data_IF_373760986216
#
_entry.id   IF_373760986216
#
_cell.length_a   1.000
_cell.length_b   1.000
_cell.length_c   1.000
_cell.angle_alpha   90.00
_cell.angle_beta   90.00
_cell.angle_gamma   90.00
#
_symmetry.space_group_name_H-M   'P 1'
#
loop_
_entity.id
_entity.type
_entity.pdbx_description
1 polymer ?
#
# COMPACT_ATOMS: atom_id res chain seq x y z
N UNK A 1 -16.48 2.72 11.06
CA UNK A 1 -16.05 1.62 9.96
C UNK A 1 -14.41 1.81 9.25
N UNK A 2 -13.77 0.47 8.99
CA UNK A 2 -12.32 0.41 8.99
C UNK A 2 -12.33 1.55 7.31
N UNK A 3 -11.34 1.92 7.55
CA UNK A 3 -10.85 2.73 5.88
C UNK A 3 -9.44 2.17 5.36
N UNK A 4 -9.74 1.00 4.24
CA UNK A 4 -8.50 0.74 3.90
C UNK A 4 -7.86 1.57 3.21
N UNK A 5 -6.57 1.72 3.04
CA UNK A 5 -5.60 2.96 2.59
C UNK A 5 -4.24 2.49 2.25
N UNK A 6 -4.26 2.70 1.10
CA UNK A 6 -2.64 2.30 0.25
C UNK A 6 -2.14 3.49 0.60
N UNK A 7 -1.10 3.06 1.40
CA UNK A 7 0.41 4.13 1.51
C UNK A 7 1.14 3.34 1.19
N UNK A 8 1.91 4.01 0.40
CA UNK A 8 3.62 3.71 -0.46
C UNK A 8 4.15 5.06 -0.61
N UNK A 9 5.68 4.75 -0.65
CA UNK A 9 6.67 5.70 -1.27
C UNK A 9 6.38 5.10 -2.84
N UNK A 10 6.40 6.36 -3.78
CA UNK A 10 6.56 6.68 -5.42
C UNK A 10 8.29 7.53 -5.95
N UNK A 11 8.44 7.03 -7.09
CA UNK A 11 9.22 8.01 -7.47
C UNK A 11 8.28 8.74 -8.18
N UNK A 12 9.11 9.90 -9.02
CA UNK A 12 8.03 10.82 -9.81
C UNK A 12 7.45 10.55 -10.81
N UNK A 13 8.15 9.06 -11.82
CA UNK A 13 7.42 9.00 -12.63
C UNK A 13 6.86 7.44 -12.56
N UNK A 14 6.32 7.31 -11.59
CA UNK A 14 5.61 6.76 -10.81
C UNK A 14 5.42 4.98 -10.99
N UNK A 15 6.59 4.93 -9.82
CA UNK A 15 7.42 3.59 -9.21
C UNK A 15 7.58 2.95 -8.04
N UNK A 16 6.92 2.08 -7.64
CA UNK A 16 6.84 1.84 -6.05
C UNK A 16 8.06 1.06 -5.60
N UNK A 17 9.30 0.65 -6.62
CA UNK A 17 10.12 0.01 -6.26
C UNK A 17 10.92 -0.06 -8.09
N UNK A 18 12.28 -0.44 -7.85
CA UNK A 18 13.35 -0.67 -8.89
C UNK A 18 12.57 -2.02 -9.89
N UNK A 19 13.21 -2.61 -10.74
CA UNK A 19 12.58 -3.33 -11.49
C UNK A 19 12.74 -5.27 -10.85
N UNK A 20 14.35 -5.36 -10.24
CA UNK A 20 13.94 -6.40 -9.06
C UNK A 20 13.53 -6.33 -7.92
N UNK A 21 12.52 -4.87 -7.47
CA UNK A 21 12.36 -4.66 -6.30
C UNK A 21 13.20 -3.70 -5.25
N UNK A 22 14.03 -3.36 -5.62
CA UNK A 22 14.68 -2.60 -5.25
C UNK A 22 14.21 -1.01 -4.32
N UNK A 23 14.30 -0.62 -3.29
CA UNK A 23 13.69 0.22 -3.21
C UNK A 23 14.43 1.21 -2.14
N UNK A 24 15.65 1.05 -1.75
CA UNK A 24 17.19 1.84 -1.30
C UNK A 24 17.09 3.36 -1.82
N UNK A 25 16.21 3.90 -2.83
CA UNK A 25 16.46 4.96 -3.11
C UNK A 25 15.21 5.79 -2.33
N UNK A 26 14.36 5.30 -1.66
CA UNK A 26 13.56 5.46 -0.50
C UNK A 26 14.26 6.12 0.89
N UNK A 27 14.24 7.73 0.79
CA UNK A 27 15.00 8.06 2.16
C UNK A 27 14.09 8.16 3.40
N UNK A 28 14.91 7.71 4.53
CA UNK A 28 14.20 7.83 6.02
C UNK A 28 14.57 8.95 6.22
N UNK A 29 13.42 10.01 5.92
CA UNK A 29 13.07 11.41 6.67
C UNK A 29 12.99 11.04 8.05
N UNK A 30 13.65 12.47 8.88
CA UNK A 30 13.33 11.71 10.69
C UNK A 30 12.81 12.76 10.72
N UNK A 31 12.05 13.99 9.71
CA UNK A 31 11.24 14.59 10.41
C UNK A 31 9.09 14.01 9.98
N UNK A 32 9.75 12.27 8.98
CA UNK A 32 7.98 11.86 9.37
C UNK A 32 8.30 10.99 10.46
N UNK A 33 7.12 11.65 10.98
CA UNK A 33 6.59 10.22 12.80
C UNK A 33 6.15 9.01 11.91
N UNK A 34 7.14 8.15 11.76
CA UNK A 34 6.55 6.72 11.24
C UNK A 34 5.59 5.98 12.50
N UNK A 35 6.33 6.46 14.07
CA UNK A 35 5.80 5.65 14.74
C UNK A 35 3.73 6.01 14.64
N UNK A 36 3.73 7.80 14.82
CA UNK A 36 2.14 7.96 14.54
C UNK A 36 1.34 7.59 13.01
N UNK A 37 1.70 7.48 11.76
CA UNK A 37 2.14 6.80 10.59
C UNK A 37 1.74 5.47 10.86
N UNK A 38 2.61 4.53 11.48
CA UNK A 38 1.90 2.92 11.63
C UNK A 38 1.10 2.47 12.90
N UNK A 39 0.89 3.09 13.91
CA UNK A 39 0.10 3.73 14.63
C UNK A 39 -1.34 3.51 14.39
N UNK A 40 -1.64 4.20 13.05
CA UNK A 40 -3.19 4.25 12.55
C UNK A 40 -3.93 2.94 12.34
N UNK A 41 -2.84 1.72 11.92
CA UNK A 41 -3.29 0.80 11.27
C UNK A 41 -3.26 -0.45 12.44
N UNK A 42 -4.01 -1.43 12.14
CA UNK A 42 -3.67 -2.99 13.20
C UNK A 42 -3.66 -3.79 12.18
N UNK A 43 -3.98 -3.70 10.43
CA UNK A 43 -4.10 -4.79 9.62
C UNK A 43 -3.41 -4.52 8.31
N UNK A 44 -2.56 -5.15 8.41
CA UNK A 44 -1.52 -5.20 6.99
C UNK A 44 -2.20 -6.40 5.89
N UNK A 45 -2.17 -5.76 5.00
CA UNK A 45 -2.92 -6.49 3.21
C UNK A 45 -1.57 -6.61 2.65
N UNK A 46 -1.30 -7.46 1.99
CA UNK A 46 -0.09 -7.40 0.67
C UNK A 46 -0.48 -8.60 -0.40
N UNK A 47 0.09 -8.77 -1.77
CA UNK A 47 0.11 -9.38 -2.36
C UNK A 47 1.34 -10.36 -2.25
N UNK A 48 1.12 -11.66 -2.62
CA UNK A 48 2.27 -12.83 -2.89
C UNK A 48 3.92 -11.87 -2.75
N UNK A 49 3.55 -11.51 -4.25
CA UNK A 49 5.42 -10.89 -4.41
C UNK A 49 5.61 -10.04 -3.67
N UNK A 50 4.95 -8.98 -3.04
CA UNK A 50 5.36 -7.81 -1.35
C UNK A 50 5.48 -9.19 -0.71
N UNK A 51 4.91 -9.92 0.19
CA UNK A 51 5.32 -10.70 1.35
C UNK A 51 6.83 -11.56 0.90
N UNK A 52 6.83 -11.99 -0.31
CA UNK A 52 7.93 -12.96 -0.46
C UNK A 52 9.56 -12.00 -0.64
N UNK A 53 8.92 -10.91 -0.89
CA UNK A 53 10.21 -9.85 -1.10
C UNK A 53 10.85 -9.38 0.18
N UNK A 54 9.36 -9.15 1.32
CA UNK A 54 9.56 -8.51 2.32
C UNK A 54 10.06 -9.70 3.48
N UNK A 55 10.03 -11.24 3.11
CA UNK A 55 10.08 -11.98 3.68
C UNK A 55 12.03 -12.39 3.50
N UNK A 56 11.99 -11.85 2.59
CA UNK A 56 13.76 -12.26 2.32
C UNK A 56 14.77 -11.04 2.95
N UNK A 57 14.67 -10.33 3.50
CA UNK A 57 15.04 -9.31 4.05
C UNK A 57 15.37 -9.50 5.62
N UNK A 58 16.42 -9.25 5.96
CA UNK A 58 16.74 -9.88 7.55
C UNK A 58 16.08 -9.20 8.62
N UNK A 59 14.95 -10.09 9.38
CA UNK A 59 14.82 -9.60 10.70
C UNK A 59 13.86 -8.14 10.85
N UNK A 60 14.22 -6.94 10.15
CA UNK A 60 14.04 -5.87 10.30
C UNK A 60 12.63 -5.40 9.62
N UNK A 61 12.90 -6.22 8.61
CA UNK A 61 11.26 -5.47 7.52
C UNK A 61 10.41 -6.01 8.00
N UNK A 62 10.45 -6.91 8.83
CA UNK A 62 9.11 -7.43 9.86
C UNK A 62 9.10 -7.09 10.64
N UNK A 63 9.65 -6.41 11.64
CA UNK A 63 9.57 -5.99 12.67
C UNK A 63 8.95 -4.62 12.48
N UNK A 64 8.95 -3.81 11.85
CA UNK A 64 7.81 -2.99 11.65
C UNK A 64 6.10 -3.37 11.60
N UNK A 65 5.93 -4.36 11.35
CA UNK A 65 4.58 -4.88 11.31
C UNK A 65 4.21 -5.77 12.64
N UNK A 66 5.74 -5.87 13.71
CA UNK A 66 5.17 -6.61 15.08
C UNK A 66 3.91 -6.11 15.81
N UNK A 67 2.55 -7.20 15.80
CA UNK A 67 1.70 -6.84 16.99
C UNK A 67 0.27 -6.54 15.55
N UNK A 68 0.66 -6.40 14.27
CA UNK A 68 -0.06 -6.39 13.11
C UNK A 68 -0.76 -7.60 12.78
N UNK A 69 -2.37 -7.33 12.64
CA UNK A 69 -2.74 -8.93 11.32
C UNK A 69 -2.17 -8.23 10.34
N UNK A 70 -1.56 -9.83 9.63
CA UNK A 70 -1.05 -9.29 8.20
C UNK A 70 -2.04 -10.76 7.52
N UNK A 71 -2.25 -10.31 6.22
CA UNK A 71 -2.71 -10.67 5.21
C UNK A 71 -2.33 -10.80 4.25
N UNK A 72 -1.94 -12.07 3.40
CA UNK A 72 -1.40 -12.03 2.42
C UNK A 72 -2.36 -12.84 1.34
N UNK A 73 -2.35 -12.06 0.36
CA UNK A 73 -3.89 -12.42 -1.31
C UNK A 73 -2.91 -13.14 -2.21
N UNK A 74 -3.13 -14.30 -2.13
CA UNK A 74 -2.81 -15.30 -3.22
C UNK A 74 -3.27 -16.42 -3.48
N UNK A 75 -3.58 -16.66 -4.79
CA UNK A 75 -4.14 -17.80 -5.48
C UNK A 75 -3.10 -18.95 -5.69
N UNK A 76 -1.89 -18.95 -5.31
CA UNK A 76 -0.97 -20.13 -5.93
C UNK A 76 -0.32 -20.22 -4.71
N UNK A 77 -0.08 -19.51 -3.46
CA UNK A 77 0.72 -19.64 -2.53
C UNK A 77 0.13 -20.66 -1.64
N UNK A 78 0.76 -21.96 -0.98
CA UNK A 78 -0.30 -22.96 -0.34
C UNK A 78 -0.08 -22.15 1.10
N UNK A 79 0.94 -21.79 1.80
CA UNK A 79 0.83 -21.29 3.16
C UNK A 79 1.76 -19.75 3.21
N UNK A 80 1.60 -19.32 3.85
CA UNK A 80 2.15 -17.99 4.41
C UNK A 80 2.33 -17.94 5.83
N UNK A 81 4.18 -18.38 6.27
CA UNK A 81 4.29 -18.05 7.29
C UNK A 81 4.14 -17.13 8.18
N UNK A 82 3.41 -16.83 9.40
CA UNK A 82 3.02 -15.60 10.46
C UNK A 82 2.23 -14.94 9.99
N UNK A 83 1.57 -15.34 8.46
CA UNK A 83 0.41 -14.28 8.36
C UNK A 83 -0.84 -15.42 7.96
N UNK A 84 -2.05 -14.54 7.78
CA UNK A 84 -3.47 -15.21 7.14
C UNK A 84 -2.80 -15.15 5.58
N UNK A 85 -3.42 -16.18 4.88
CA UNK A 85 -3.50 -16.76 3.80
C UNK A 85 -4.79 -16.07 3.13
N UNK A 86 -5.34 -15.41 1.83
CA UNK A 86 -6.71 -15.06 1.36
C UNK A 86 -6.32 -15.33 0.01
N UNK A 87 -7.34 -16.10 -0.73
CA UNK A 87 -7.46 -16.73 -1.87
C UNK A 87 -9.54 -16.33 -2.74
N UNK A 88 -9.22 -16.39 -4.27
CA UNK A 88 -10.47 -15.99 -4.43
C UNK A 88 -10.86 -14.77 -4.35
N UNK A 89 -11.81 -14.38 -3.99
CA UNK A 89 -12.80 -12.86 -3.73
C UNK A 89 -12.27 -11.84 -2.69
N UNK A 90 -11.12 -11.76 -2.86
CA UNK A 90 -10.58 -10.76 -1.65
C UNK A 90 -11.23 -9.21 -1.65
N UNK A 91 -12.14 -8.79 -2.99
CA UNK A 91 -12.89 -7.37 -2.40
C UNK A 91 -14.07 -7.45 -1.71
N UNK A 92 -14.59 -8.99 -2.12
CA UNK A 92 -15.53 -9.30 -0.86
C UNK A 92 -15.49 -9.45 0.65
N UNK A 93 -13.89 -10.00 0.76
CA UNK A 93 -13.79 -10.26 2.72
C UNK A 93 -12.70 -9.21 2.77
N UNK A 94 -12.28 -8.09 2.02
CA UNK A 94 -12.05 -6.83 2.57
C UNK A 94 -13.37 -5.94 2.84
N UNK A 95 -14.28 -5.83 2.02
CA UNK A 95 -15.46 -5.31 2.59
C UNK A 95 -15.80 -5.92 4.06
N UNK A 96 -15.90 -7.30 4.21
CA UNK A 96 -16.51 -7.36 5.62
C UNK A 96 -15.48 -7.20 6.43
N UNK A 97 -13.92 -7.06 6.22
CA UNK A 97 -12.56 -7.16 7.35
C UNK A 97 -12.79 -5.69 7.21
N UNK A 98 -13.98 -4.43 6.65
CA UNK A 98 -13.86 -3.05 6.78
C UNK A 98 -15.14 -2.80 7.79
N UNK A 99 -15.72 -3.59 7.88
CA UNK A 99 -17.06 -3.77 9.14
C UNK A 99 -16.55 -4.02 10.44
N UNK A 100 -15.34 -5.08 10.47
CA UNK A 100 -15.37 -5.44 12.11
C UNK A 100 -14.49 -4.16 12.98
N UNK A 101 -14.68 -4.53 13.94
CA UNK A 101 -14.09 -3.56 14.89
C UNK A 101 -12.54 -3.50 14.73
N UNK A 102 -11.62 -2.18 14.72
CA UNK A 102 -10.28 -2.55 14.70
C UNK A 102 -9.87 -0.60 14.07
N UNK A 103 -8.53 -0.14 14.10
CA UNK A 103 -8.11 0.51 13.64
C UNK A 103 -8.24 0.02 11.95
N UNK A 104 -7.87 0.90 11.03
CA UNK A 104 -7.48 1.53 9.75
C UNK A 104 -6.67 0.25 9.19
N UNK A 105 -7.03 -0.17 8.06
CA UNK A 105 -6.57 -1.24 7.17
C UNK A 105 -5.25 -0.71 6.43
N UNK A 106 -3.90 -1.20 6.28
CA UNK A 106 -3.13 -0.93 5.36
C UNK A 106 -2.90 -1.60 3.99
N UNK A 107 -3.03 -1.16 2.69
CA UNK A 107 -3.07 -2.02 1.72
C UNK A 107 -1.25 -1.55 1.27
N UNK A 108 -0.56 -2.43 1.88
CA UNK A 108 1.03 -2.10 1.40
C UNK A 108 1.08 -2.24 -0.13
N UNK A 109 0.50 -3.04 -0.92
CA UNK A 109 0.84 -3.44 -2.29
C UNK A 109 0.87 -5.05 -2.39
N UNK A 110 1.18 -5.50 -4.00
CA UNK A 110 2.07 -4.57 -4.50
C UNK A 110 0.65 -4.25 -5.83
N UNK A 111 1.38 -3.42 -6.67
CA UNK A 111 0.26 -2.59 -7.73
C UNK A 111 -0.75 -3.14 -8.58
N UNK A 112 -0.35 -5.01 -8.45
CA UNK A 112 -1.70 -5.92 -8.93
C UNK A 112 -2.97 -5.78 -7.80
N UNK A 113 -2.67 -6.10 -6.72
CA UNK A 113 -3.60 -6.15 -5.26
C UNK A 113 -4.16 -4.51 -5.58
N UNK A 114 -3.54 -3.56 -5.36
CA UNK A 114 -4.36 -2.18 -5.44
C UNK A 114 -5.30 -2.23 -6.56
N UNK A 115 -4.48 -2.25 -7.65
CA UNK A 115 -5.86 -2.66 -9.08
C UNK A 115 -6.75 -2.97 -8.79
N UNK A 116 -6.73 -4.20 -8.52
CA UNK A 116 -7.76 -5.18 -7.56
C UNK A 116 -8.72 -4.66 -7.52
N UNK A 117 -8.39 -4.30 -6.18
CA UNK A 117 -9.27 -3.44 -4.95
C UNK A 117 -9.58 -2.01 -5.22
N UNK A 118 -9.20 -1.11 -5.97
CA UNK A 118 -9.61 -0.19 -6.61
C UNK A 118 -10.36 -0.06 -7.52
N UNK A 119 -10.43 -0.83 -8.63
CA UNK A 119 -11.55 -1.23 -9.47
C UNK A 119 -12.80 -2.09 -8.70
N UNK A 120 -12.75 -2.60 -7.91
CA UNK A 120 -13.85 -3.22 -6.66
C UNK A 120 -14.28 -1.99 -5.77
N UNK A 121 -13.72 -0.86 -6.02
CA UNK A 121 -14.35 0.38 -5.50
C UNK A 121 -14.16 0.08 -3.60
N UNK A 122 -13.22 -0.87 -2.99
CA UNK A 122 -13.33 -0.84 -1.76
C UNK A 122 -11.69 -0.33 -1.37
N UNK A 123 -11.20 0.45 -2.13
CA UNK A 123 -10.21 1.48 -1.32
C UNK A 123 -10.52 2.86 -1.24
N UNK A 124 -10.57 3.04 0.12
CA UNK A 124 -10.83 4.99 0.56
C UNK A 124 -10.01 5.69 0.29
N UNK A 125 -8.97 5.31 0.68
CA UNK A 125 -7.82 6.78 0.56
C UNK A 125 -6.30 6.21 -0.13
N UNK A 126 -6.00 6.89 -0.93
CA UNK A 126 -4.17 6.18 -1.81
C UNK A 126 -3.38 7.65 -0.69
N UNK A 127 -2.91 7.19 -0.37
CA UNK A 127 -1.23 7.83 0.49
C UNK A 127 0.12 7.80 -0.19
N UNK A 128 0.62 8.38 -0.99
CA UNK A 128 1.54 8.66 -1.55
C UNK A 128 2.82 10.03 -1.36
N UNK A 129 3.83 9.22 -0.32
CA UNK A 129 5.24 9.49 -0.58
C UNK A 129 6.09 9.87 -1.59
N UNK A 130 5.66 10.80 -2.52
CA UNK A 130 6.61 11.17 -3.90
C UNK A 130 7.64 11.65 -2.97
N UNK A 131 9.15 10.65 -3.60
CA UNK A 131 10.49 11.21 -3.72
C UNK A 131 10.87 11.92 -4.53
N UNK A 132 11.89 12.63 -4.93
CA UNK A 132 11.96 13.11 -5.89
C UNK A 132 13.39 13.01 -6.57
N UNK A 133 12.72 11.37 -7.08
CA UNK A 133 13.96 10.58 -8.10
C UNK A 133 12.73 9.89 -9.22
N UNK A 134 13.79 9.73 -9.96
CA UNK A 134 13.52 9.15 -11.32
C UNK A 134 13.26 7.45 -11.89
N UNK A 135 13.18 6.54 -11.48
CA UNK A 135 13.67 5.37 -11.84
C UNK A 135 14.13 4.84 -13.20
N UNK A 136 13.32 5.72 -14.19
CA UNK A 136 13.01 4.80 -15.69
C UNK A 136 12.37 3.83 -15.66
N UNK A 137 12.14 3.21 -14.45
CA UNK A 137 11.54 1.55 -14.70
C UNK A 137 11.18 0.94 -13.78
N UNK A 138 10.42 0.27 -13.30
CA UNK A 138 10.60 -0.84 -12.36
C UNK A 138 8.88 -1.23 -11.79
N UNK A 139 8.67 -1.52 -10.68
CA UNK A 139 7.34 -1.98 -10.37
C UNK A 139 6.32 -0.56 -9.99
N UNK A 140 5.14 -0.36 -11.28
CA UNK A 140 4.51 0.51 -11.06
C UNK A 140 3.78 0.98 -10.06
N UNK A 141 3.00 2.00 -9.05
CA UNK A 141 1.95 2.40 -8.50
C UNK A 141 0.74 2.27 -8.69
N UNK A 142 0.41 1.53 -9.76
CA UNK A 142 -0.76 0.90 -10.29
C UNK A 142 -0.62 -0.36 -10.98
N UNK A 143 -0.96 -1.18 -11.56
CA UNK A 143 -0.72 -1.96 -12.22
C UNK A 143 -1.42 -1.81 -13.93
N UNK A 144 -1.13 -1.54 -15.04
CA UNK A 144 -1.68 -1.51 -16.07
C UNK A 144 -2.03 -3.22 -17.07
N UNK A 145 -2.91 -3.16 -18.10
CA UNK A 145 -4.20 -1.97 -17.86
C UNK A 145 -4.83 -1.60 -16.95
N UNK A 146 -5.72 -0.04 -16.88
CA UNK A 146 -6.33 0.30 -15.63
C UNK A 146 -7.19 1.81 -16.29
N UNK A 147 -8.47 1.44 -15.84
CA UNK A 147 -9.40 2.08 -15.64
C UNK A 147 -9.16 3.84 -15.32
N UNK A 148 -9.78 4.68 -15.78
CA UNK A 148 -9.48 6.16 -15.05
C UNK A 148 -10.08 6.01 -13.78
N UNK A 149 -9.66 6.78 -12.56
CA UNK A 149 -9.95 6.86 -11.45
C UNK A 149 -9.81 8.24 -11.11
N UNK A 150 -10.95 9.20 -10.71
CA UNK A 150 -10.80 10.33 -9.73
C UNK A 150 -10.33 10.30 -8.58
N UNK A 151 -9.42 11.35 -8.24
CA UNK A 151 -8.90 11.37 -7.10
C UNK A 151 -9.11 12.71 -5.88
N UNK A 152 -9.36 12.99 -5.05
CA UNK A 152 -9.52 14.47 -4.29
C UNK A 152 -8.67 14.40 -3.72
N UNK A 153 -7.77 15.28 -3.63
CA UNK A 153 -6.66 16.01 -2.87
C UNK A 153 -7.14 16.36 -1.56
N UNK A 154 -6.76 15.88 -0.16
CA UNK A 154 -7.57 15.56 0.77
C UNK A 154 -5.98 16.79 1.92
N UNK A 155 -4.99 16.22 2.08
CA UNK A 155 -4.04 16.51 3.25
C UNK A 155 -2.31 16.48 1.89
N UNK A 156 -1.69 17.23 2.34
CA UNK A 156 -0.46 17.34 1.67
C UNK A 156 0.36 18.02 2.63
N UNK A 157 1.71 17.09 2.61
CA UNK A 157 2.74 17.40 3.56
C UNK A 157 4.22 17.41 2.92
N UNK A 158 5.33 18.64 2.66
CA UNK A 158 6.69 18.87 2.01
C UNK A 158 7.51 18.72 3.55
N UNK A 159 8.14 17.36 2.75
CA UNK A 159 9.49 17.49 4.10
C UNK A 159 10.75 17.81 3.64
N UNK A 160 11.21 19.33 3.68
CA UNK A 160 12.49 19.76 3.11
C UNK A 160 14.01 18.72 3.18
N UNK A 161 14.12 18.13 4.30
CA UNK A 161 15.30 17.63 4.40
C UNK A 161 15.52 16.03 3.56
N UNK A 162 14.22 15.65 2.92
CA UNK A 162 14.66 14.81 1.76
C UNK A 162 13.92 14.71 0.57
N UNK A 163 13.05 16.38 0.51
CA UNK A 163 12.57 16.50 -0.54
C UNK A 163 11.28 15.98 -1.13
N UNK A 164 10.32 15.21 -0.08
CA UNK A 164 9.21 14.47 -0.15
C UNK A 164 8.16 14.93 -0.23
N UNK A 165 7.17 14.85 -0.73
CA UNK A 165 5.87 15.35 -0.59
C UNK A 165 5.11 13.68 -0.25
N UNK A 166 4.77 14.14 0.73
CA UNK A 166 3.32 13.08 1.15
C UNK A 166 2.11 14.38 0.45
N UNK A 167 1.22 13.14 -0.39
CA UNK A 167 0.06 13.37 -1.00
C UNK A 167 -1.09 12.35 -0.11
N UNK A 168 -2.38 13.35 0.35
CA UNK A 168 -3.55 12.28 0.69
C UNK A 168 -4.39 12.27 -0.33
N UNK A 169 -4.97 11.19 -1.07
CA UNK A 169 -6.60 11.29 -1.91
C UNK A 169 -7.37 10.78 -1.24
N UNK A 170 -8.31 11.13 -1.29
CA UNK A 170 -9.95 10.65 -1.13
C UNK A 170 -10.18 9.66 -2.68
N UNK A 171 -10.20 8.62 -2.68
CA UNK A 171 -10.98 8.24 -4.08
C UNK A 171 -12.70 8.29 -4.30
N UNK A 172 -12.72 8.95 -5.02
CA UNK A 172 -14.08 9.02 -5.31
C UNK A 172 -14.79 8.05 -5.82
N UNK A 173 -15.89 7.69 -5.22
CA UNK A 173 -17.31 6.75 -5.91
C UNK A 173 -17.50 7.30 -7.64
N UNK A 174 -17.54 5.73 -8.45
CA UNK A 174 -17.68 5.97 -9.73
C UNK A 174 -19.49 7.12 -9.65
N UNK A 175 -19.36 7.92 -10.57
CA UNK A 175 -20.23 8.60 -10.42
C UNK A 175 -21.49 7.78 -11.17
N UNK A 176 -22.39 7.75 -10.91
CA UNK A 176 -23.30 6.82 -11.24
C UNK A 176 -23.94 7.96 -12.51
N UNK A 177 -23.98 7.02 -13.53
CA UNK A 177 -24.00 7.87 -15.11
C UNK A 177 -25.83 8.37 -14.90
#
# INVERSE_FOLDING_TARGET
MRRLRYSVASSIDGFIAGPNGEYDWIPMDPDIDFGAMFGRYDTLLMGRKTFEAAAAYPTDGMAMWKGMRVIVCSNTLAAAAGAELWSGDVATRVTHLKQEVGKDIWLFGGGDLFRTLLEAGVVDDIEVAMVPVLLGGGIPLRAIPAALTHLTVTEHRFYPKSGTVMMTYAVQSPRSA
#
